data_IF_488325090017
#
_entry.id   IF_488325090017
#
_cell.length_a   1.000
_cell.length_b   1.000
_cell.length_c   1.000
_cell.angle_alpha   90.00
_cell.angle_beta   90.00
_cell.angle_gamma   90.00
#
_symmetry.space_group_name_H-M   'P 1'
#
loop_
_entity.id
_entity.type
_entity.pdbx_description
1 polymer ?
#
# COMPACT_ATOMS: atom_id res chain seq x y z
N UNK A 1 60.87 -2.74 24.53
CA UNK A 1 59.99 -1.79 24.36
C UNK A 1 60.44 -1.62 22.70
N UNK A 2 59.65 -1.98 21.53
CA UNK A 2 58.24 -0.85 21.62
C UNK A 2 57.58 -2.09 20.77
N UNK A 3 55.86 -2.37 21.43
CA UNK A 3 55.04 -3.18 20.68
C UNK A 3 54.40 -1.55 20.03
N UNK A 4 54.32 -1.77 18.91
CA UNK A 4 53.56 -0.84 17.68
C UNK A 4 52.48 -1.58 17.13
N UNK A 5 51.44 -2.11 18.02
CA UNK A 5 50.07 -2.58 17.65
C UNK A 5 49.39 -1.67 16.77
N UNK A 6 49.30 -1.65 15.69
CA UNK A 6 47.97 -0.53 14.46
C UNK A 6 46.89 -1.01 14.35
N UNK A 7 46.29 -0.19 15.21
CA UNK A 7 44.90 -0.51 15.37
C UNK A 7 44.01 0.09 14.13
N UNK A 8 43.99 -0.39 12.85
CA UNK A 8 43.28 0.75 11.72
C UNK A 8 42.18 -0.07 12.24
N UNK A 9 41.10 1.45 12.60
CA UNK A 9 40.14 1.13 12.50
C UNK A 9 39.33 1.23 11.38
N UNK A 10 38.81 0.10 10.84
CA UNK A 10 38.44 -0.06 9.34
C UNK A 10 36.97 0.57 9.81
N UNK A 11 36.42 2.01 9.71
CA UNK A 11 35.31 2.50 9.55
C UNK A 11 34.81 2.06 8.00
N UNK A 12 34.14 0.78 8.14
CA UNK A 12 33.35 0.62 7.54
C UNK A 12 31.90 1.58 7.38
N UNK A 13 31.95 2.61 6.95
CA UNK A 13 30.91 3.17 6.58
C UNK A 13 30.07 2.90 6.22
N UNK A 14 28.69 1.60 6.36
CA UNK A 14 27.98 1.59 5.90
C UNK A 14 26.82 2.57 5.55
N UNK A 15 27.01 2.61 4.02
CA UNK A 15 25.91 2.74 3.19
C UNK A 15 24.52 2.16 4.12
N UNK A 16 23.84 2.85 4.58
CA UNK A 16 22.76 2.20 4.57
C UNK A 16 21.14 2.55 3.69
N UNK A 17 21.75 1.00 3.15
CA UNK A 17 20.68 0.59 1.86
C UNK A 17 19.24 1.09 2.01
N UNK A 18 19.01 2.36 2.12
CA UNK A 18 17.44 2.93 2.34
C UNK A 18 16.87 2.32 1.34
N UNK A 19 15.40 2.14 0.97
CA UNK A 19 14.72 2.06 0.04
C UNK A 19 14.49 2.35 -0.90
N UNK A 20 14.44 2.72 -1.85
CA UNK A 20 15.01 3.03 -3.36
C UNK A 20 13.66 3.24 -4.10
N UNK A 21 12.45 1.91 -3.96
CA UNK A 21 11.07 1.90 -4.11
C UNK A 21 10.69 2.61 -3.49
N UNK A 22 10.15 4.04 -3.29
CA UNK A 22 9.16 4.79 -2.69
C UNK A 22 8.02 4.27 -2.62
N UNK A 23 7.32 3.38 -3.07
CA UNK A 23 6.03 2.96 -3.20
C UNK A 23 5.52 2.69 -2.28
N UNK A 24 4.57 2.58 -1.54
CA UNK A 24 3.69 2.28 -0.12
C UNK A 24 4.84 2.43 1.56
N UNK A 25 5.29 4.17 0.59
CA UNK A 25 5.94 4.39 2.06
C UNK A 25 5.76 6.17 2.56
N UNK A 26 5.84 6.08 3.69
CA UNK A 26 5.57 7.53 4.54
C UNK A 26 7.43 7.94 4.97
N UNK A 27 7.12 9.50 5.50
CA UNK A 27 9.07 10.11 6.04
C UNK A 27 8.41 9.81 7.19
N UNK A 28 9.37 9.48 8.26
CA UNK A 28 9.13 9.24 9.65
C UNK A 28 11.24 9.96 9.89
N UNK A 29 11.52 10.79 10.52
CA UNK A 29 12.56 11.61 10.63
C UNK A 29 13.54 11.79 9.74
N UNK A 30 12.95 11.87 8.31
CA UNK A 30 14.01 11.88 7.22
C UNK A 30 13.69 10.33 6.94
N UNK A 31 13.56 9.37 7.15
CA UNK A 31 13.73 8.14 6.44
C UNK A 31 12.64 7.46 6.05
N UNK A 32 12.49 7.08 4.97
CA UNK A 32 11.36 6.64 3.73
C UNK A 32 11.29 5.18 5.02
N UNK A 33 9.89 4.90 5.47
CA UNK A 33 9.34 3.28 5.87
C UNK A 33 7.95 3.18 5.20
N UNK A 34 7.96 1.87 5.50
CA UNK A 34 6.39 1.29 4.45
C UNK A 34 5.41 1.86 5.65
N UNK A 35 4.35 1.94 4.76
CA UNK A 35 3.24 2.59 5.48
C UNK A 35 2.35 1.29 5.70
N UNK A 36 1.62 1.47 6.60
CA UNK A 36 0.26 0.17 6.84
C UNK A 36 -0.18 0.04 6.15
N UNK A 37 -0.58 0.18 5.06
CA UNK A 37 -1.09 0.57 3.65
C UNK A 37 -0.34 -0.29 2.38
N UNK A 38 1.14 -0.80 2.97
CA UNK A 38 1.87 -1.68 2.41
C UNK A 38 1.47 -2.95 2.54
N UNK A 39 1.10 -2.97 3.89
CA UNK A 39 0.79 -5.09 3.79
C UNK A 39 -0.62 -5.37 4.66
N UNK A 40 -1.49 -4.24 4.70
CA UNK A 40 -3.22 -4.21 4.63
C UNK A 40 -3.82 -5.24 3.37
N UNK A 41 -3.37 -5.84 2.73
CA UNK A 41 -3.99 -6.75 1.86
C UNK A 41 -3.81 -8.16 2.17
N UNK A 42 -4.43 -9.04 1.53
CA UNK A 42 -4.01 -10.73 1.76
C UNK A 42 -3.36 -10.85 -0.10
N UNK A 43 -2.52 -11.76 0.10
CA UNK A 43 -1.36 -12.45 -1.10
C UNK A 43 -2.31 -13.31 -1.71
N UNK A 44 -2.27 -13.00 -3.43
CA UNK A 44 -3.33 -14.01 -4.21
C UNK A 44 -3.22 -15.61 -3.72
N UNK A 45 -1.96 -15.57 -3.17
CA UNK A 45 -1.39 -17.18 -2.86
C UNK A 45 -0.96 -16.93 -1.35
N UNK A 46 -0.77 -17.85 -0.95
CA UNK A 46 -0.40 -18.45 0.59
C UNK A 46 0.79 -17.48 0.94
N UNK A 47 0.77 -16.69 2.11
CA UNK A 47 1.70 -16.22 2.32
C UNK A 47 3.19 -17.20 2.57
N UNK A 48 3.21 -18.24 2.82
CA UNK A 48 4.33 -19.17 2.71
C UNK A 48 4.77 -19.25 1.37
N UNK A 49 3.55 -19.64 0.47
CA UNK A 49 4.59 -19.23 -1.23
C UNK A 49 4.84 -18.49 -1.90
N UNK A 50 4.51 -17.11 -1.03
CA UNK A 50 4.84 -15.92 -1.24
C UNK A 50 6.45 -15.82 -0.88
N UNK A 51 6.63 -16.07 0.25
CA UNK A 51 8.43 -16.39 0.59
C UNK A 51 8.85 -17.17 -0.08
N UNK A 52 8.67 -18.60 -0.70
CA UNK A 52 9.28 -19.01 -1.64
C UNK A 52 9.47 -18.56 -2.48
N UNK A 53 9.20 -17.41 -3.26
CA UNK A 53 9.64 -16.38 -3.98
C UNK A 53 10.61 -15.51 -3.59
N UNK A 54 9.90 -14.86 -2.60
CA UNK A 54 10.50 -13.41 -2.34
C UNK A 54 11.16 -13.76 -1.08
N UNK A 55 11.25 -14.62 -0.78
CA UNK A 55 12.61 -14.70 0.41
C UNK A 55 11.86 -13.92 2.06
N UNK A 56 11.95 -12.72 1.51
CA UNK A 56 11.51 -11.78 2.83
C UNK A 56 10.09 -11.22 2.85
N UNK A 57 9.31 -11.01 3.54
CA UNK A 57 8.23 -9.82 3.63
C UNK A 57 8.45 -8.59 4.04
N UNK A 58 7.66 -7.54 3.29
CA UNK A 58 7.76 -6.36 4.19
C UNK A 58 7.04 -6.18 5.35
N UNK A 59 7.41 -4.97 6.07
CA UNK A 59 6.79 -5.04 6.91
C UNK A 59 6.82 -3.10 7.39
N UNK A 60 5.24 -3.45 8.02
CA UNK A 60 5.45 -1.41 8.03
C UNK A 60 6.29 -0.90 9.20
N UNK A 61 6.79 0.19 9.19
CA UNK A 61 7.87 0.72 9.98
C UNK A 61 8.75 0.48 9.98
N UNK A 62 9.25 -0.50 8.92
CA UNK A 62 10.49 -0.66 8.62
C UNK A 62 10.97 0.05 7.54
N UNK A 63 12.46 0.35 7.12
CA UNK A 63 12.95 0.66 6.22
C UNK A 63 14.21 0.14 5.21
N UNK A 64 14.07 -1.14 5.54
CA UNK A 64 14.65 -2.50 4.98
C UNK A 64 13.96 -2.51 3.44
N UNK A 65 14.73 -2.01 2.54
CA UNK A 65 14.60 -2.67 1.32
C UNK A 65 13.89 -3.61 1.06
N UNK A 66 12.96 -3.83 0.22
CA UNK A 66 11.81 -5.02 -0.12
C UNK A 66 12.84 -5.86 -0.83
N UNK A 67 12.68 -7.20 -1.16
CA UNK A 67 13.40 -8.30 -1.83
C UNK A 67 13.67 -7.72 -3.14
N UNK A 68 14.62 -7.94 -3.72
CA UNK A 68 15.23 -7.62 -4.77
C UNK A 68 14.17 -8.11 -6.24
N UNK A 69 13.79 -9.50 -6.09
CA UNK A 69 12.42 -9.68 -6.48
C UNK A 69 11.35 -9.08 -7.24
N UNK A 70 10.83 -8.00 -6.14
CA UNK A 70 9.94 -7.55 -5.63
C UNK A 70 9.79 -6.15 -6.65
N UNK A 71 10.48 -5.35 -6.88
CA UNK A 71 11.34 -4.34 -7.70
C UNK A 71 12.31 -4.31 -8.98
N UNK A 72 13.39 -5.62 -8.53
CA UNK A 72 14.53 -4.76 -9.16
C UNK A 72 15.29 -4.21 -8.90
N UNK A 73 16.58 -4.33 -9.06
CA UNK A 73 17.97 -3.31 -9.04
C UNK A 73 18.54 -3.30 -10.52
N UNK A 74 18.02 -2.46 -11.17
CA UNK A 74 16.91 -0.88 -10.99
C UNK A 74 15.46 -1.00 -11.07
N UNK A 75 14.80 -0.76 -10.33
CA UNK A 75 13.53 -0.82 -10.89
C UNK A 75 12.69 -1.38 -12.20
N UNK A 76 12.06 -2.73 -12.30
CA UNK A 76 11.39 -3.11 -13.30
C UNK A 76 10.22 -3.23 -13.61
N UNK A 77 9.16 -2.07 -13.63
CA UNK A 77 7.74 -2.05 -14.09
C UNK A 77 6.83 -3.28 -14.16
N UNK A 78 7.81 -3.98 -14.93
CA UNK A 78 6.77 -5.30 -14.69
C UNK A 78 6.89 -6.51 -13.50
N UNK A 79 8.23 -6.63 -13.43
CA UNK A 79 8.43 -7.16 -11.79
C UNK A 79 7.27 -6.72 -10.43
N UNK A 80 7.04 -4.94 -10.58
CA UNK A 80 6.36 -4.51 -9.85
C UNK A 80 5.00 -5.08 -9.87
N UNK A 81 4.42 -4.69 -10.98
CA UNK A 81 3.21 -5.17 -11.59
C UNK A 81 2.80 -6.94 -11.28
N UNK A 82 3.96 -7.89 -11.49
CA UNK A 82 3.89 -8.91 -11.19
C UNK A 82 4.07 -9.26 -9.35
N UNK A 83 4.52 -8.39 -8.47
CA UNK A 83 4.68 -8.27 -6.86
C UNK A 83 3.08 -8.03 -6.85
N UNK A 84 2.51 -7.04 -7.18
CA UNK A 84 0.95 -6.47 -7.10
C UNK A 84 0.47 -7.30 -7.34
N UNK A 85 -0.01 -8.21 -8.50
CA UNK A 85 -0.75 -9.18 -9.06
C UNK A 85 -0.88 -10.29 -8.19
N UNK A 86 0.67 -10.96 -7.67
CA UNK A 86 0.35 -12.35 -7.33
C UNK A 86 0.64 -12.32 -5.61
N UNK A 87 1.98 -11.33 -4.88
CA UNK A 87 2.11 -11.24 -3.76
C UNK A 87 2.54 -9.84 -2.87
N UNK A 88 1.57 -8.83 -3.30
CA UNK A 88 1.00 -7.69 -2.80
C UNK A 88 1.41 -7.61 -1.07
N UNK A 89 0.83 -8.37 -0.46
CA UNK A 89 1.42 -8.26 1.09
C UNK A 89 3.02 -8.45 1.28
N UNK A 90 3.59 -9.86 1.09
CA UNK A 90 4.74 -9.80 0.88
C UNK A 90 5.61 -8.47 0.22
N UNK A 91 5.36 -8.20 -0.52
CA UNK A 91 6.30 -7.14 -1.59
C UNK A 91 6.31 -5.87 -0.94
N UNK A 92 5.04 -5.86 -0.08
CA UNK A 92 4.49 -4.35 0.52
C UNK A 92 4.24 -3.35 -0.51
N UNK A 93 2.79 -3.91 -1.66
CA UNK A 93 2.53 -3.07 -2.54
C UNK A 93 1.24 -3.40 -2.38
N UNK A 94 0.51 -3.39 -1.08
CA UNK A 94 -1.02 -3.42 -1.11
C UNK A 94 -1.31 -2.15 -1.26
N UNK A 95 -1.08 -1.06 -0.98
CA UNK A 95 -1.68 0.27 -1.32
C UNK A 95 -1.87 0.66 -2.81
N UNK A 96 -1.11 -0.33 -3.82
CA UNK A 96 -0.99 0.15 -5.17
C UNK A 96 -2.13 -1.04 -5.58
N UNK A 97 -2.70 -2.14 -4.94
CA UNK A 97 -4.14 -2.90 -5.39
C UNK A 97 -5.28 -1.99 -4.93
N UNK A 98 -5.81 -2.32 -6.43
CA UNK A 98 -7.50 -1.50 -6.90
C UNK A 98 -8.05 -1.26 -5.17
N UNK A 99 -8.22 -2.20 -4.22
CA UNK A 99 -9.15 -2.48 -3.17
C UNK A 99 -8.20 -1.02 -2.10
N UNK A 100 -7.03 -0.99 -2.43
CA UNK A 100 -6.51 -0.10 -1.27
C UNK A 100 -5.70 1.22 -2.10
N UNK A 101 -5.77 1.52 -3.40
CA UNK A 101 -5.64 2.96 -4.28
C UNK A 101 -6.32 4.01 -3.82
N UNK A 102 -6.51 4.30 -2.91
CA UNK A 102 -7.22 5.03 -1.94
C UNK A 102 -7.19 6.67 -2.83
N UNK A 103 -6.03 7.01 -4.19
CA UNK A 103 -6.18 8.16 -4.67
C UNK A 103 -7.78 8.62 -5.20
N UNK A 104 -8.38 7.55 -5.71
CA UNK A 104 -9.79 7.96 -6.36
C UNK A 104 -11.35 7.20 -5.55
N UNK A 105 -10.99 7.07 -4.18
CA UNK A 105 -12.07 6.71 -3.78
C UNK A 105 -12.24 7.57 -1.58
N UNK A 106 -12.86 7.95 -1.75
CA UNK A 106 -13.22 9.06 -0.20
C UNK A 106 -13.00 7.99 0.87
N UNK A 107 -12.06 8.32 1.69
CA UNK A 107 -11.68 6.72 2.83
C UNK A 107 -12.78 6.72 3.70
N UNK A 108 -13.86 7.67 3.66
CA UNK A 108 -15.29 7.41 4.93
C UNK A 108 -16.30 7.07 3.22
N UNK A 109 -17.52 6.29 4.13
CA UNK A 109 -18.62 6.18 3.28
C UNK A 109 -19.40 7.44 4.25
N UNK A 110 -19.44 8.22 3.18
CA UNK A 110 -20.24 9.87 3.22
C UNK A 110 -20.35 10.24 1.99
N UNK A 111 -22.00 10.73 1.88
CA UNK A 111 -21.94 11.56 1.27
C UNK A 111 -20.99 12.76 1.31
N UNK A 112 -20.50 12.98 -0.03
CA UNK A 112 -19.88 13.94 0.12
C UNK A 112 -20.50 15.40 -0.80
N UNK A 113 -21.16 14.95 -1.97
CA UNK A 113 -22.49 16.25 -2.28
C UNK A 113 -23.76 15.92 -0.87
N UNK A 114 -23.97 17.76 -1.35
CA UNK A 114 -24.60 18.00 -0.55
C UNK A 114 -26.01 17.67 -0.95
N UNK A 115 -27.74 16.87 -0.93
CA UNK A 115 -28.42 16.57 -1.33
C UNK A 115 -28.76 15.78 -1.85
N UNK A 116 -27.91 14.54 -1.78
CA UNK A 116 -27.73 13.32 -2.37
C UNK A 116 -29.51 12.25 -2.22
N UNK A 117 -30.14 12.63 -1.06
CA UNK A 117 -31.61 12.15 -1.00
C UNK A 117 -32.63 13.23 -1.19
N UNK A 118 -32.35 14.06 -1.92
CA UNK A 118 -33.51 14.63 -3.23
C UNK A 118 -33.98 13.81 -3.59
N UNK A 119 -35.54 14.13 -4.42
CA UNK A 119 -36.56 13.32 -4.88
C UNK A 119 -36.19 12.17 -5.22
N UNK A 120 -36.54 11.49 -4.14
CA UNK A 120 -36.66 10.03 -4.70
C UNK A 120 -34.99 9.05 -4.68
N UNK A 121 -33.61 10.27 -4.43
CA UNK A 121 -32.76 9.89 -4.79
C UNK A 121 -32.77 9.80 -6.37
N UNK A 122 -33.27 10.36 -6.84
CA UNK A 122 -33.05 9.98 -8.69
C UNK A 122 -31.31 10.43 -9.41
N UNK A 123 -30.66 10.91 -8.75
CA UNK A 123 -29.15 10.88 -8.59
C UNK A 123 -28.48 9.26 -8.98
N UNK A 124 -28.84 8.75 -8.11
CA UNK A 124 -28.45 6.66 -7.57
C UNK A 124 -29.64 6.00 -8.78
N UNK A 125 -30.62 6.36 -9.41
CA UNK A 125 -31.32 5.60 -10.80
C UNK A 125 -30.21 5.96 -11.89
N UNK A 126 -29.97 7.32 -12.11
CA UNK A 126 -30.05 8.26 -13.54
C UNK A 126 -28.38 7.68 -14.10
N UNK A 127 -28.58 6.54 -14.97
CA UNK A 127 -27.13 6.47 -15.99
C UNK A 127 -25.89 7.34 -16.49
N UNK A 128 -26.80 8.45 -16.23
CA UNK A 128 -25.73 9.82 -16.73
C UNK A 128 -25.13 10.41 -16.05
N UNK A 129 -25.27 10.05 -14.56
CA UNK A 129 -24.81 10.78 -12.98
C UNK A 129 -24.37 9.32 -12.33
N UNK A 130 -23.84 8.40 -13.32
CA UNK A 130 -23.68 7.16 -12.32
C UNK A 130 -22.03 7.62 -11.51
N UNK A 131 -21.69 7.72 -12.34
CA UNK A 131 -20.37 8.51 -12.18
C UNK A 131 -19.90 9.27 -11.04
N UNK A 132 -21.01 10.39 -11.03
CA UNK A 132 -21.01 11.25 -9.98
C UNK A 132 -21.37 10.71 -8.56
N UNK A 133 -22.64 9.69 -8.65
CA UNK A 133 -22.90 8.94 -7.35
C UNK A 133 -22.42 8.34 -6.65
N UNK A 134 -21.55 7.55 -7.74
CA UNK A 134 -20.50 6.70 -6.78
C UNK A 134 -19.06 7.52 -6.34
N UNK A 135 -18.80 8.80 -6.95
CA UNK A 135 -17.83 9.43 -6.22
C UNK A 135 -18.78 10.49 -4.96
N UNK A 136 -19.45 10.89 -5.13
CA UNK A 136 -20.46 12.05 -3.84
C UNK A 136 -21.18 11.91 -3.51
N UNK A 137 -22.13 10.82 -3.68
CA UNK A 137 -23.12 10.03 -3.17
C UNK A 137 -23.43 8.91 -2.66
N UNK A 138 -22.53 8.07 -2.54
CA UNK A 138 -22.07 6.83 -2.10
C UNK A 138 -23.12 5.95 -0.91
N UNK A 139 -23.14 7.05 0.45
CA UNK A 139 -23.56 6.34 1.64
C UNK A 139 -25.42 6.63 0.70
N UNK A 140 -25.74 7.62 0.59
CA UNK A 140 -26.92 7.82 0.35
C UNK A 140 -27.69 6.66 -1.11
N UNK A 141 -26.24 6.44 -2.53
CA UNK A 141 -26.58 5.32 -2.77
C UNK A 141 -26.69 3.72 -3.33
N UNK A 142 -26.37 3.92 -1.68
CA UNK A 142 -25.66 2.48 -1.16
C UNK A 142 -24.22 2.09 -2.16
N UNK A 143 -23.68 2.80 -2.61
CA UNK A 143 -22.35 2.16 -3.57
C UNK A 143 -21.35 2.54 -2.07
N UNK A 144 -21.80 2.15 -1.12
CA UNK A 144 -20.89 1.81 0.43
C UNK A 144 -20.89 0.05 0.48
N UNK A 145 -21.12 -0.32 -0.58
CA UNK A 145 -20.82 -1.93 -0.72
C UNK A 145 -19.04 -1.49 -0.55
N UNK A 146 -19.04 -1.95 1.12
CA UNK A 146 -18.15 -2.42 2.09
C UNK A 146 -17.80 -3.94 2.54
N UNK A 147 -16.76 -4.52 2.31
CA UNK A 147 -17.00 -6.02 2.67
C UNK A 147 -17.62 -6.03 4.09
N UNK A 148 -18.46 -6.48 3.96
CA UNK A 148 -19.29 -6.91 4.88
C UNK A 148 -19.69 -8.59 5.40
N UNK A 149 -18.53 -9.11 4.51
CA UNK A 149 -17.89 -10.31 4.93
C UNK A 149 -17.10 -10.60 5.60
N UNK A 150 -16.23 -10.45 7.11
CA UNK A 150 -14.97 -10.23 6.62
C UNK A 150 -13.99 -11.29 6.35
N UNK A 151 -13.16 -10.94 5.72
CA UNK A 151 -11.68 -11.04 5.53
C UNK A 151 -10.40 -9.81 5.65
N UNK A 152 -9.29 -9.79 6.22
CA UNK A 152 -8.68 -8.86 6.89
C UNK A 152 -8.25 -8.05 5.29
N UNK A 153 -8.74 -7.09 5.14
CA UNK A 153 -8.71 -6.21 4.11
C UNK A 153 -9.27 -4.94 3.96
N UNK A 154 -9.77 -4.14 4.64
CA UNK A 154 -10.47 -2.71 4.28
C UNK A 154 -9.72 -1.79 3.90
N UNK A 155 -9.40 -1.83 2.45
CA UNK A 155 -8.25 -0.99 1.96
C UNK A 155 -8.41 0.68 1.68
N UNK A 156 -9.22 0.96 2.09
CA UNK A 156 -9.37 3.07 2.87
C UNK A 156 -9.53 3.29 4.05
N UNK A 157 -10.06 2.76 4.88
CA UNK A 157 -10.62 2.83 6.20
C UNK A 157 -9.80 3.72 6.77
N UNK A 158 -8.94 4.07 7.52
CA UNK A 158 -7.65 3.55 8.40
C UNK A 158 -6.72 4.89 7.98
N UNK A 159 -6.08 4.69 6.78
CA UNK A 159 -5.05 4.55 6.63
C UNK A 159 -4.90 6.65 6.79
N UNK A 160 -3.46 7.31 7.54
CA UNK A 160 -3.24 8.73 7.86
C UNK A 160 -2.99 9.13 6.64
N UNK A 161 -3.30 9.99 6.14
CA UNK A 161 -3.18 10.84 5.10
C UNK A 161 -1.71 11.77 5.38
#
# INVERSE_FOLDING_TARGET
MLLILTLSALLIGGIEAGITDLNCTHMVGGTPKYSESAINCNNKISDAACLVIYTTAVEADNDTERDAKCAGNPVNPALVQAAIDICPKTCGYCCLTPAFMCDDKPRTCVDEAPNCGMENAFICQSKSLQDFAQKYCRKTCGFCNDDTTGAPGTGCGNDPK
#
